data_IF_963258260588
#
_entry.id   IF_963258260588
#
_cell.length_a   1.000
_cell.length_b   1.000
_cell.length_c   1.000
_cell.angle_alpha   90.00
_cell.angle_beta   90.00
_cell.angle_gamma   90.00
#
_symmetry.space_group_name_H-M   'P 1'
#
loop_
_entity.id
_entity.type
_entity.pdbx_description
1 polymer ?
#
# COMPACT_ATOMS: atom_id res chain seq x y z
N UNK A 1 -20.19 -48.33 10.49
CA UNK A 1 -20.92 -47.39 9.57
C UNK A 1 -21.18 -45.92 10.64
N UNK A 2 -21.35 -45.84 11.51
CA UNK A 2 -21.26 -44.71 12.69
C UNK A 2 -19.77 -43.94 12.37
N UNK A 3 -18.88 -44.66 12.94
CA UNK A 3 -17.89 -44.01 12.47
C UNK A 3 -16.98 -43.51 11.47
N UNK A 4 -17.89 -43.40 10.13
CA UNK A 4 -17.42 -43.30 9.10
C UNK A 4 -17.89 -41.70 8.81
N UNK A 5 -19.36 -41.69 9.23
CA UNK A 5 -19.83 -40.53 9.33
C UNK A 5 -19.03 -39.57 9.91
N UNK A 6 -18.88 -39.63 11.50
CA UNK A 6 -18.20 -38.81 12.19
C UNK A 6 -17.29 -38.26 11.57
N UNK A 7 -16.53 -38.50 10.87
CA UNK A 7 -15.63 -38.47 10.01
C UNK A 7 -15.62 -37.73 9.21
N UNK A 8 -16.53 -37.84 8.13
CA UNK A 8 -17.30 -36.90 7.18
C UNK A 8 -17.68 -35.68 7.81
N UNK A 9 -18.40 -35.82 8.78
CA UNK A 9 -18.55 -34.05 9.61
C UNK A 9 -17.49 -33.76 10.19
N UNK A 10 -16.65 -33.92 10.62
CA UNK A 10 -15.80 -33.51 11.32
C UNK A 10 -14.96 -32.91 10.13
N UNK A 11 -14.70 -33.06 8.66
CA UNK A 11 -13.90 -32.61 7.73
C UNK A 11 -14.29 -31.18 6.95
N UNK A 12 -15.97 -31.10 7.32
CA UNK A 12 -16.82 -30.11 6.74
C UNK A 12 -16.47 -29.18 7.70
N UNK A 13 -16.02 -29.43 8.84
CA UNK A 13 -16.27 -27.66 9.73
C UNK A 13 -14.92 -27.40 9.72
N UNK A 14 -14.03 -27.86 9.33
CA UNK A 14 -12.68 -27.47 9.11
C UNK A 14 -12.18 -26.39 7.62
N UNK A 15 -13.28 -26.98 6.71
CA UNK A 15 -13.90 -26.21 5.55
C UNK A 15 -14.00 -24.38 5.52
N UNK A 16 -14.36 -23.77 6.74
CA UNK A 16 -14.61 -22.65 6.99
C UNK A 16 -13.20 -22.13 7.17
N UNK A 17 -12.47 -22.15 5.61
CA UNK A 17 -11.19 -21.02 5.56
C UNK A 17 -11.71 -19.49 5.77
N UNK A 18 -11.55 -19.32 6.41
CA UNK A 18 -11.94 -17.47 7.20
C UNK A 18 -11.68 -16.70 5.44
N UNK A 19 -12.85 -16.35 5.26
CA UNK A 19 -12.74 -14.97 4.34
C UNK A 19 -12.80 -13.98 5.42
N UNK A 20 -11.41 -14.10 5.36
CA UNK A 20 -11.28 -12.80 6.57
C UNK A 20 -11.94 -11.40 6.14
N UNK A 21 -12.78 -10.99 6.70
CA UNK A 21 -13.39 -10.16 6.79
C UNK A 21 -13.04 -9.24 6.52
N UNK A 22 -13.48 -8.08 5.51
CA UNK A 22 -13.09 -6.98 4.94
C UNK A 22 -13.08 -6.50 6.68
N UNK A 23 -11.93 -5.48 7.15
CA UNK A 23 -11.52 -4.20 7.63
C UNK A 23 -12.87 -3.12 7.22
N UNK A 24 -13.84 -2.64 8.01
CA UNK A 24 -14.68 -1.39 8.41
C UNK A 24 -13.92 -0.08 7.89
N UNK A 25 -14.25 0.89 7.32
CA UNK A 25 -13.62 1.95 6.96
C UNK A 25 -13.60 2.70 5.39
N UNK A 26 -13.46 3.65 5.75
CA UNK A 26 -12.94 4.62 4.36
C UNK A 26 -11.79 5.18 3.92
N UNK A 27 -10.72 4.71 3.28
CA UNK A 27 -9.93 5.11 2.94
C UNK A 27 -9.50 5.89 1.62
N UNK A 28 -8.81 6.68 2.00
CA UNK A 28 -8.33 7.74 0.86
C UNK A 28 -6.67 7.45 0.52
N UNK A 29 -6.27 7.12 -0.43
CA UNK A 29 -4.63 7.01 -0.61
C UNK A 29 -4.14 7.89 -1.25
N UNK A 30 -3.52 8.33 -0.76
CA UNK A 30 -2.43 9.84 -1.22
C UNK A 30 -1.14 8.83 -1.72
N UNK A 31 -0.97 9.77 -2.45
CA UNK A 31 0.72 9.46 -3.30
C UNK A 31 0.94 10.82 -3.99
N UNK A 32 2.34 11.48 -3.23
CA UNK A 32 2.83 12.73 -3.48
C UNK A 32 2.84 13.16 -5.07
N UNK A 33 2.14 14.11 -5.67
CA UNK A 33 2.61 14.61 -7.17
C UNK A 33 3.78 14.35 -7.65
N UNK A 34 5.09 14.37 -7.07
CA UNK A 34 6.40 14.21 -7.62
C UNK A 34 6.57 13.17 -8.05
N UNK A 35 5.45 11.74 -7.59
CA UNK A 35 5.61 10.45 -8.39
C UNK A 35 5.71 9.93 -9.40
N UNK A 36 4.61 10.97 -9.55
CA UNK A 36 3.56 10.95 -11.10
C UNK A 36 4.81 11.72 -11.97
N UNK A 37 5.64 12.96 -11.52
CA UNK A 37 6.12 13.98 -11.99
C UNK A 37 7.65 13.64 -13.01
N UNK A 38 8.26 12.80 -11.72
CA UNK A 38 9.67 12.59 -11.86
C UNK A 38 10.18 11.21 -11.89
N UNK A 39 10.39 10.56 -12.97
CA UNK A 39 10.60 9.12 -13.01
C UNK A 39 12.10 9.05 -12.64
N UNK A 40 12.40 7.82 -12.15
CA UNK A 40 13.43 7.06 -11.52
C UNK A 40 14.49 6.34 -12.57
N UNK A 41 15.47 6.39 -12.60
CA UNK A 41 16.48 5.60 -13.26
C UNK A 41 16.53 4.44 -12.98
N UNK A 42 16.16 3.08 -13.28
CA UNK A 42 16.77 2.21 -13.38
C UNK A 42 18.51 1.87 -13.29
N UNK A 43 18.84 0.97 -12.72
CA UNK A 43 20.55 1.17 -12.94
C UNK A 43 20.78 0.17 -13.38
N UNK A 44 20.98 0.12 -15.09
CA UNK A 44 21.61 -0.91 -15.62
C UNK A 44 22.52 -0.88 -16.26
N UNK A 45 23.91 -1.58 -17.13
CA UNK A 45 24.81 -1.13 -18.09
C UNK A 45 24.85 -1.10 -19.19
N UNK A 46 23.88 -1.65 -19.34
CA UNK A 46 23.56 -1.65 -21.09
C UNK A 46 21.97 -1.14 -21.65
N UNK A 47 21.37 -1.16 -20.32
CA UNK A 47 19.72 -0.66 -20.87
C UNK A 47 19.26 0.65 -19.55
N UNK A 48 18.52 1.62 -20.84
CA UNK A 48 18.14 2.92 -20.21
C UNK A 48 16.62 3.02 -19.96
N UNK A 49 16.32 2.42 -18.75
CA UNK A 49 15.11 2.24 -18.36
C UNK A 49 14.25 3.18 -17.05
N UNK A 50 13.17 4.34 -17.21
CA UNK A 50 13.06 5.04 -16.52
C UNK A 50 11.63 4.14 -16.17
N UNK A 51 11.25 4.68 -15.05
CA UNK A 51 10.57 4.21 -13.86
C UNK A 51 9.32 5.38 -13.59
N UNK A 52 8.03 5.51 -13.64
CA UNK A 52 7.33 6.51 -12.95
C UNK A 52 6.45 5.55 -11.89
N UNK A 53 6.62 5.64 -10.55
CA UNK A 53 6.66 5.31 -9.53
C UNK A 53 5.21 5.28 -8.95
N UNK A 54 4.80 6.77 -9.03
CA UNK A 54 3.58 6.87 -9.23
C UNK A 54 2.03 5.72 -9.52
N UNK A 55 2.17 6.07 -10.84
CA UNK A 55 1.11 5.41 -11.57
C UNK A 55 1.49 3.49 -11.36
N UNK A 56 2.02 3.19 -10.76
CA UNK A 56 2.51 1.79 -10.25
C UNK A 56 2.01 1.25 -8.85
N UNK A 57 2.43 2.23 -8.04
CA UNK A 57 1.78 1.93 -6.81
C UNK A 57 0.77 2.60 -6.68
N UNK A 58 -0.24 3.54 -7.67
CA UNK A 58 -1.50 3.71 -7.13
C UNK A 58 -2.32 2.21 -7.76
N UNK A 59 -1.88 1.70 -9.43
CA UNK A 59 -2.08 0.37 -9.59
C UNK A 59 -2.11 -0.61 -8.18
N UNK A 60 -1.05 -0.63 -7.81
CA UNK A 60 -0.96 -1.82 -7.02
C UNK A 60 -1.85 -1.41 -5.73
N UNK A 61 -2.01 -0.23 -4.94
CA UNK A 61 -2.53 0.44 -3.93
C UNK A 61 -4.04 -0.28 -4.34
N UNK A 62 -4.92 0.50 -5.57
CA UNK A 62 -6.19 0.00 -6.07
C UNK A 62 -6.33 -1.58 -6.17
N UNK A 63 -5.46 -2.59 -6.45
CA UNK A 63 -5.89 -3.48 -6.34
C UNK A 63 -5.39 -4.67 -5.04
N UNK A 64 -4.57 -3.86 -4.33
CA UNK A 64 -4.66 -5.07 -3.14
C UNK A 64 -5.41 -4.67 -2.07
N UNK A 65 -5.49 -2.95 -1.75
CA UNK A 65 -6.20 -2.68 -0.21
C UNK A 65 -7.72 -3.29 -0.43
N UNK A 66 -8.27 -3.54 -1.31
CA UNK A 66 -9.78 -3.23 -1.38
C UNK A 66 -9.93 -4.94 -1.08
N UNK A 67 -8.68 -5.81 -0.84
CA UNK A 67 -8.65 -7.17 -0.56
C UNK A 67 -8.69 -7.51 0.94
N UNK A 68 -8.78 -5.89 1.68
CA UNK A 68 -8.50 -6.09 2.92
C UNK A 68 -9.57 -5.19 3.38
N UNK A 69 -10.11 -4.01 3.06
CA UNK A 69 -10.66 -2.47 3.35
C UNK A 69 -11.94 -2.73 2.66
N UNK A 70 -12.77 -2.26 3.12
CA UNK A 70 -14.22 -2.18 2.39
C UNK A 70 -14.01 -1.25 1.18
N UNK A 71 -13.54 -0.15 1.66
CA UNK A 71 -14.03 1.08 0.80
C UNK A 71 -12.54 1.81 0.67
N UNK A 72 -12.01 1.72 -0.61
CA UNK A 72 -10.80 2.50 -1.05
C UNK A 72 -10.71 3.15 -2.40
N UNK A 73 -10.48 4.70 -2.16
CA UNK A 73 -10.15 5.45 -2.75
C UNK A 73 -9.52 6.18 -3.29
N UNK A 74 -8.59 6.79 -4.50
CA UNK A 74 -7.66 7.87 -4.52
C UNK A 74 -8.38 9.56 -3.72
N UNK A 75 -7.30 10.27 -3.01
CA UNK A 75 -7.42 11.43 -2.50
C UNK A 75 -8.13 12.16 -3.55
N UNK A 76 -7.47 12.47 -4.51
CA UNK A 76 -8.32 13.36 -5.60
C UNK A 76 -9.60 12.74 -5.98
N UNK A 77 -10.42 11.83 -5.35
CA UNK A 77 -11.39 11.07 -5.81
C UNK A 77 -12.21 11.15 -4.25
N UNK A 78 -11.58 11.57 -3.32
CA UNK A 78 -12.14 11.29 -2.44
C UNK A 78 -12.97 12.24 -1.34
N UNK A 79 -13.73 12.53 -1.14
CA UNK A 79 -14.98 13.94 -0.23
C UNK A 79 -14.63 13.45 1.19
N UNK A 80 -14.65 12.39 1.65
CA UNK A 80 -14.57 11.57 3.04
C UNK A 80 -14.00 10.31 3.39
N UNK A 81 -13.24 10.43 4.10
CA UNK A 81 -12.16 9.25 4.42
C UNK A 81 -11.81 9.23 6.34
N UNK A 82 -11.74 8.16 6.43
CA UNK A 82 -11.71 8.07 7.98
C UNK A 82 -10.16 7.74 8.19
N UNK A 83 -9.40 7.19 7.37
CA UNK A 83 -7.77 7.55 7.53
C UNK A 83 -7.70 8.06 5.79
N UNK A 84 -6.66 9.26 5.72
CA UNK A 84 -5.90 9.00 4.82
C UNK A 84 -4.51 8.31 4.48
N UNK A 85 -4.09 7.61 3.93
CA UNK A 85 -3.03 6.59 3.62
C UNK A 85 -2.16 7.28 2.31
N UNK A 86 -1.10 7.76 2.86
CA UNK A 86 0.10 8.24 2.12
C UNK A 86 1.24 7.26 1.96
N UNK A 87 1.42 6.95 1.07
CA UNK A 87 2.50 6.06 -0.20
C UNK A 87 3.86 6.42 -0.33
N UNK A 88 4.90 6.61 -0.20
CA UNK A 88 5.84 6.63 -0.42
C UNK A 88 6.77 5.37 -0.90
N UNK A 89 6.24 5.23 -2.93
CA UNK A 89 6.92 4.10 -3.02
C UNK A 89 8.23 4.59 -3.44
N UNK A 90 9.03 3.30 -3.31
CA UNK A 90 10.75 3.26 -3.86
C UNK A 90 10.93 2.12 -4.84
N UNK A 91 11.63 2.53 -6.00
CA UNK A 91 12.33 1.06 -6.74
C UNK A 91 13.67 0.93 -6.87
N UNK A 92 14.51 0.37 -6.87
CA UNK A 92 15.80 -0.22 -7.41
C UNK A 92 15.85 -1.80 -7.93
N UNK A 93 16.82 -1.42 -8.81
CA UNK A 93 16.55 -2.62 -9.71
C UNK A 93 18.55 -3.07 -9.44
N UNK A 94 18.74 -4.08 -8.95
CA UNK A 94 19.99 -4.67 -9.55
C UNK A 94 20.30 -5.39 -10.46
N UNK A 95 21.37 -5.33 -11.63
CA UNK A 95 21.51 -5.50 -12.34
C UNK A 95 22.50 -6.88 -12.53
N UNK A 96 23.57 -7.15 -11.12
CA UNK A 96 23.74 -8.40 -11.20
C UNK A 96 23.06 -9.57 -10.80
N UNK A 97 21.91 -8.84 -9.83
CA UNK A 97 21.39 -10.51 -8.80
C UNK A 97 20.19 -10.42 -10.32
N UNK A 98 19.96 -9.47 -10.82
CA UNK A 98 18.60 -9.54 -12.10
C UNK A 98 17.44 -9.52 -10.86
N UNK A 99 16.99 -8.35 -9.87
CA UNK A 99 16.19 -8.39 -9.08
C UNK A 99 15.63 -7.03 -8.64
N UNK A 100 14.45 -6.84 -9.10
CA UNK A 100 13.71 -6.02 -8.35
C UNK A 100 13.30 -5.34 -6.87
N UNK A 101 13.83 -4.42 -6.13
CA UNK A 101 13.51 -4.08 -4.87
C UNK A 101 12.59 -2.84 -4.41
N UNK A 102 11.41 -3.23 -4.04
CA UNK A 102 10.60 -2.42 -4.10
C UNK A 102 10.37 -1.91 -2.57
N UNK A 103 10.13 -0.91 -2.58
CA UNK A 103 9.53 -0.22 -0.86
C UNK A 103 8.46 0.39 -1.20
N UNK A 104 8.16 0.34 -0.24
CA UNK A 104 6.57 1.22 0.59
C UNK A 104 6.82 1.64 2.18
N UNK A 105 6.40 2.82 2.10
CA UNK A 105 6.60 3.72 3.19
C UNK A 105 5.51 3.83 3.38
N UNK A 106 4.85 3.93 4.06
CA UNK A 106 2.88 3.90 4.31
C UNK A 106 2.73 4.58 5.78
N UNK A 107 1.88 5.79 5.84
CA UNK A 107 2.01 7.13 6.74
C UNK A 107 0.58 7.21 6.95
N UNK A 108 -0.09 6.66 7.72
CA UNK A 108 -1.52 6.73 7.86
C UNK A 108 -1.94 8.07 8.59
N UNK A 109 -3.10 9.11 8.41
CA UNK A 109 -3.21 10.49 8.82
C UNK A 109 -4.59 10.24 9.00
N UNK A 110 -5.40 11.02 9.65
CA UNK A 110 -6.53 11.29 10.23
C UNK A 110 -6.56 12.80 10.43
N UNK A 111 -8.09 13.38 9.82
CA UNK A 111 -7.73 14.91 9.73
C UNK A 111 -8.31 15.35 11.00
N UNK A 112 -7.53 16.14 11.51
CA UNK A 112 -7.52 16.67 12.82
C UNK A 112 -8.04 18.20 12.88
N UNK A 113 -7.92 18.66 11.73
CA UNK A 113 -8.26 19.86 11.31
C UNK A 113 -6.86 21.09 11.82
N UNK A 114 -5.71 20.37 12.23
CA UNK A 114 -4.73 20.71 12.02
C UNK A 114 -3.90 21.70 11.08
N UNK A 115 -3.19 22.37 10.81
CA UNK A 115 -2.00 22.26 9.70
C UNK A 115 -1.14 20.81 9.51
N UNK A 116 -1.00 21.35 8.29
CA UNK A 116 -0.95 19.91 7.52
C UNK A 116 1.39 19.48 8.16
N UNK A 117 1.88 20.23 8.51
CA UNK A 117 3.17 20.68 9.00
C UNK A 117 3.12 20.19 10.54
N UNK A 118 2.10 19.77 11.04
CA UNK A 118 1.91 19.73 12.33
C UNK A 118 1.17 18.28 12.84
N UNK A 119 0.75 17.52 11.55
CA UNK A 119 0.43 16.53 11.63
C UNK A 119 1.26 15.46 11.83
N UNK A 120 0.65 14.40 13.13
CA UNK A 120 1.80 13.58 13.37
C UNK A 120 1.06 12.24 12.61
N UNK A 121 1.53 11.37 11.85
CA UNK A 121 0.91 9.84 11.49
C UNK A 121 0.60 8.86 12.89
N UNK A 122 -0.41 8.33 12.42
CA UNK A 122 -0.93 7.15 13.81
C UNK A 122 -0.67 6.30 13.30
N UNK A 123 -0.05 5.97 12.32
CA UNK A 123 0.32 4.21 12.20
C UNK A 123 1.60 4.91 10.94
N UNK A 124 3.22 4.34 11.33
CA UNK A 124 3.82 4.18 10.22
C UNK A 124 4.28 3.04 9.60
N UNK A 125 4.09 2.26 8.76
CA UNK A 125 4.78 0.88 8.11
C UNK A 125 5.85 1.38 6.83
N UNK A 126 6.97 0.92 7.05
CA UNK A 126 8.06 0.14 6.02
C UNK A 126 8.39 -0.83 6.10
N UNK A 127 7.92 -1.00 4.38
CA UNK A 127 8.36 -2.40 3.63
C UNK A 127 9.08 -2.73 2.59
N UNK A 128 10.09 -3.90 2.83
CA UNK A 128 10.32 -3.83 1.39
C UNK A 128 10.13 -5.30 1.00
N UNK A 129 10.25 -5.43 -0.71
CA UNK A 129 10.12 -6.89 -1.34
C UNK A 129 10.80 -7.08 -2.17
N UNK A 130 11.32 -8.38 -2.57
CA UNK A 130 11.70 -8.27 -3.73
C UNK A 130 11.56 -9.37 -5.10
N UNK A 131 11.78 -9.28 -6.52
CA UNK A 131 10.90 -9.93 -6.70
C UNK A 131 12.31 -10.49 -8.56
N UNK A 132 12.76 -11.53 -8.44
CA UNK A 132 13.74 -11.89 -9.26
C UNK A 132 13.04 -11.72 -11.11
N UNK A 133 13.82 -10.62 -12.00
CA UNK A 133 13.11 -10.74 -13.08
C UNK A 133 13.95 -10.23 -14.14
N UNK A 134 14.22 -9.99 -15.14
CA UNK A 134 14.86 -9.58 -15.91
C UNK A 134 14.57 -7.37 -16.30
N UNK A 135 15.69 -7.02 -16.24
CA UNK A 135 15.09 -5.34 -16.97
C UNK A 135 14.98 -5.16 -18.67
N UNK A 136 15.47 -6.11 -19.53
CA UNK A 136 14.88 -6.14 -20.51
C UNK A 136 14.19 -6.81 -21.22
N UNK A 137 13.15 -7.68 -20.04
CA UNK A 137 12.08 -8.56 -20.76
C UNK A 137 10.94 -8.21 -19.56
N UNK A 138 9.72 -7.38 -19.98
CA UNK A 138 8.89 -6.86 -19.40
C UNK A 138 9.00 -6.34 -18.21
N UNK A 139 9.27 -5.25 -17.48
CA UNK A 139 10.06 -4.52 -16.28
C UNK A 139 8.94 -4.07 -16.35
N UNK A 140 7.98 -4.09 -16.61
CA UNK A 140 6.78 -3.63 -15.33
C UNK A 140 5.74 -4.83 -14.75
N UNK A 141 5.86 -6.40 -15.53
CA UNK A 141 5.25 -7.10 -14.80
C UNK A 141 6.26 -7.36 -13.61
N UNK A 142 7.10 -7.32 -13.55
CA UNK A 142 8.65 -7.52 -12.27
C UNK A 142 7.89 -6.35 -11.21
N UNK A 143 8.15 -5.40 -11.59
CA UNK A 143 8.10 -4.43 -10.83
C UNK A 143 6.76 -4.08 -10.50
N UNK A 144 5.46 -4.52 -11.18
CA UNK A 144 4.16 -4.69 -10.15
C UNK A 144 4.10 -5.56 -9.12
N UNK A 145 4.68 -6.73 -9.72
CA UNK A 145 5.43 -7.96 -8.44
C UNK A 145 5.71 -7.59 -7.34
N UNK A 146 6.85 -7.09 -7.10
CA UNK A 146 7.57 -6.32 -6.34
C UNK A 146 6.83 -5.31 -5.83
N UNK A 147 6.39 -4.66 -6.12
CA UNK A 147 5.46 -3.85 -5.58
C UNK A 147 3.99 -4.32 -4.74
N UNK A 148 3.81 -5.43 -5.36
CA UNK A 148 2.61 -5.68 -4.96
C UNK A 148 2.89 -6.72 -3.66
N UNK A 149 4.37 -7.40 -3.53
CA UNK A 149 4.52 -8.09 -2.59
C UNK A 149 4.94 -7.22 -1.27
N UNK A 150 5.28 -6.09 -1.62
CA UNK A 150 5.47 -5.09 -0.81
C UNK A 150 4.49 -4.42 -0.12
N UNK A 151 3.17 -4.44 -0.85
CA UNK A 151 1.91 -3.77 -0.72
C UNK A 151 1.38 -4.89 0.59
N UNK A 152 1.23 -5.80 0.36
CA UNK A 152 0.84 -7.04 1.18
C UNK A 152 1.42 -7.13 2.56
N UNK A 153 2.40 -7.31 2.64
CA UNK A 153 3.25 -6.91 3.92
C UNK A 153 2.40 -5.72 4.52
N UNK A 154 2.49 -4.55 4.08
CA UNK A 154 2.08 -3.01 4.28
C UNK A 154 0.70 -3.80 4.75
N UNK A 155 -0.21 -3.80 4.52
CA UNK A 155 -1.68 -4.24 4.60
C UNK A 155 -1.62 -5.66 5.67
N UNK A 156 -0.92 -5.88 5.48
CA UNK A 156 -0.50 -7.37 6.69
C UNK A 156 -0.34 -6.60 8.48
N UNK A 157 0.69 -5.24 8.06
CA UNK A 157 1.28 -4.93 9.64
C UNK A 157 0.21 -3.58 9.88
N UNK A 158 -0.41 -3.21 9.03
CA UNK A 158 -1.80 -2.15 9.38
C UNK A 158 -2.81 -2.78 10.12
N UNK A 159 -3.24 -4.18 9.57
CA UNK A 159 -4.01 -5.14 9.76
C UNK A 159 -4.14 -5.55 11.26
N UNK A 160 -3.08 -5.58 12.16
CA UNK A 160 -3.25 -5.56 13.26
C UNK A 160 -1.83 -4.27 14.17
N UNK A 161 -2.11 -3.50 13.59
CA UNK A 161 -1.59 -2.07 14.30
C UNK A 161 -2.95 -1.41 15.25
N UNK A 162 -2.69 -1.43 16.24
CA UNK A 162 -3.63 -1.27 17.54
C UNK A 162 -4.21 0.28 17.14
N UNK A 163 -3.16 1.14 16.88
CA UNK A 163 -3.65 2.59 16.72
C UNK A 163 -5.06 2.84 15.11
N UNK A 164 -3.82 2.01 13.87
CA UNK A 164 -4.91 2.69 12.88
C UNK A 164 -6.03 1.67 13.42
N UNK A 165 -6.57 0.62 13.09
CA UNK A 165 -7.57 -0.12 13.80
C UNK A 165 -8.65 0.57 14.55
N UNK A 166 -8.20 1.69 15.96
CA UNK A 166 -9.02 2.09 16.49
C UNK A 166 -9.69 3.35 15.58
N UNK A 167 -8.98 3.76 15.02
CA UNK A 167 -9.52 5.02 13.99
C UNK A 167 -10.75 4.27 12.56
N UNK A 168 -10.33 3.14 12.12
CA UNK A 168 -11.40 2.63 10.98
C UNK A 168 -12.91 2.63 11.79
N UNK A 169 -13.42 2.72 12.99
CA UNK A 169 -14.39 2.78 13.66
C UNK A 169 -14.71 3.81 14.05
N UNK A 170 -14.39 4.75 14.05
CA UNK A 170 -14.55 5.97 14.31
C UNK A 170 -15.61 6.51 13.32
N UNK A 171 -16.47 6.99 13.86
CA UNK A 171 -17.06 8.13 12.50
C UNK A 171 -17.13 9.50 12.14
N UNK A 172 -16.86 8.79 10.37
CA UNK A 172 -15.93 9.59 9.84
C UNK A 172 -15.97 11.56 10.26
N UNK A 173 -14.77 11.96 10.43
CA UNK A 173 -15.38 13.40 11.09
C UNK A 173 -14.89 14.86 9.99
N UNK A 174 -14.16 14.38 8.85
CA UNK A 174 -14.16 15.26 8.00
C UNK A 174 -13.72 15.11 6.82
N UNK A 175 -13.76 16.25 5.82
CA UNK A 175 -13.15 16.68 4.18
C UNK A 175 -11.72 15.85 3.90
N UNK A 176 -11.65 14.45 3.40
CA UNK A 176 -10.24 14.18 3.11
C UNK A 176 -9.06 15.03 2.30
N UNK A 177 -10.13 16.24 1.68
CA UNK A 177 -9.89 17.00 0.21
C UNK A 177 -8.83 18.08 0.99
N UNK A 178 -9.05 18.43 1.85
CA UNK A 178 -7.74 19.78 2.48
C UNK A 178 -6.43 18.62 2.97
N UNK A 179 -6.92 17.68 3.96
CA UNK A 179 -6.05 16.82 4.41
C UNK A 179 -4.68 16.20 2.96
N UNK A 180 -4.97 15.65 1.67
CA UNK A 180 -4.86 15.02 0.58
C UNK A 180 -3.74 16.77 0.05
N UNK A 181 -4.35 17.76 0.03
CA UNK A 181 -3.99 18.69 -0.72
C UNK A 181 -2.44 19.26 0.16
N UNK A 182 -2.78 18.80 1.31
CA UNK A 182 -1.21 19.75 2.54
C UNK A 182 -0.51 18.51 1.94
N UNK A 183 -0.95 17.23 2.08
CA UNK A 183 0.23 16.31 2.48
C UNK A 183 1.08 15.98 1.06
N UNK A 184 1.22 17.10 -0.12
CA UNK A 184 1.90 17.40 -1.11
C UNK A 184 2.65 18.21 -1.04
N UNK A 185 2.73 18.71 -0.14
CA UNK A 185 3.49 19.99 0.54
C UNK A 185 4.34 19.37 1.59
N UNK A 186 4.10 18.31 2.05
CA UNK A 186 5.42 17.50 3.43
C UNK A 186 6.19 16.87 2.47
N UNK A 187 7.85 17.12 2.87
CA UNK A 187 8.91 16.46 2.26
C UNK A 187 9.22 14.99 2.28
N UNK A 188 9.33 14.25 0.98
CA UNK A 188 9.38 12.92 1.11
C UNK A 188 10.72 12.15 2.28
N UNK A 189 10.58 10.88 2.73
CA UNK A 189 11.76 10.80 3.75
C UNK A 189 12.66 10.03 1.82
N UNK A 190 14.12 10.60 2.32
CA UNK A 190 15.34 11.15 1.56
C UNK A 190 15.73 9.65 1.73
N UNK A 191 15.91 8.97 0.45
CA UNK A 191 16.50 7.88 0.23
C UNK A 191 17.70 8.30 0.11
N UNK A 192 19.03 7.36 1.16
CA UNK A 192 20.21 7.22 0.76
C UNK A 192 20.34 5.59 0.13
N UNK A 193 21.14 6.25 -1.70
CA UNK A 193 21.54 4.74 -1.87
C UNK A 193 23.21 4.37 -1.53
#
# INVERSE_FOLDING_TARGET
MLKLIASLLLSLILCNAALADKLPGNIAVHIAKRHYEHPVRLLHPYLDVWHMKGPMAEKVALKTLPKRFTNVTMCANSTNADVVLSLEPQMFYNAQLRVFHAEIIAKAYINTGEPVNQLVAIATVKKQAQQNGDLGIKPEYYMEKAYTKAMDKVIKQLGVDSAFLATLNKTPSNKAETLCDGLNDLPVSKIYY
#
